data_IF_932947944173
#
_entry.id   IF_932947944173
#
_cell.length_a   1.000
_cell.length_b   1.000
_cell.length_c   1.000
_cell.angle_alpha   90.00
_cell.angle_beta   90.00
_cell.angle_gamma   90.00
#
_symmetry.space_group_name_H-M   'P 1'
#
loop_
_entity.id
_entity.type
_entity.pdbx_description
1 polymer ?
#
# COMPACT_ATOMS: atom_id res chain seq x y z
N UNK A 1 -5.47 8.50 13.97
CA UNK A 1 -3.74 8.51 12.78
C UNK A 1 -3.93 7.59 11.79
N UNK A 2 -3.22 8.06 10.56
CA UNK A 2 -3.17 7.52 9.59
C UNK A 2 -2.42 5.80 10.00
N UNK A 3 -1.55 5.96 10.86
CA UNK A 3 -0.78 4.33 11.31
C UNK A 3 -2.18 3.51 12.03
N UNK A 4 -3.00 3.76 13.13
CA UNK A 4 -4.24 3.86 13.95
C UNK A 4 -5.02 2.54 13.07
N UNK A 5 -5.44 4.02 11.72
CA UNK A 5 -6.51 3.25 10.61
C UNK A 5 -5.83 2.00 9.89
N UNK A 6 -4.54 2.49 9.48
CA UNK A 6 -3.60 1.29 8.68
C UNK A 6 -3.99 -0.37 9.60
N UNK A 7 -3.51 -0.03 11.10
CA UNK A 7 -3.45 -1.19 12.31
C UNK A 7 -4.70 -1.87 12.24
N UNK A 8 -5.97 -0.90 12.14
CA UNK A 8 -7.18 -1.55 12.59
C UNK A 8 -7.86 -1.98 11.03
N UNK A 9 -7.48 -1.96 9.65
CA UNK A 9 -7.75 -2.25 8.63
C UNK A 9 -7.34 -3.90 8.44
N UNK A 10 -5.85 -3.89 8.54
CA UNK A 10 -5.98 -5.57 8.74
C UNK A 10 -5.68 -5.89 9.32
N UNK A 11 -6.01 -5.81 10.95
CA UNK A 11 -6.45 -6.39 12.07
C UNK A 11 -7.41 -6.90 11.90
N UNK A 12 -8.46 -6.15 11.81
CA UNK A 12 -9.95 -6.60 11.54
C UNK A 12 -10.16 -7.83 10.09
N UNK A 13 -9.45 -7.34 9.31
CA UNK A 13 -8.90 -8.84 7.88
C UNK A 13 -8.72 -9.99 9.09
N UNK A 14 -7.80 -10.02 9.50
CA UNK A 14 -7.00 -11.34 10.63
C UNK A 14 -7.95 -11.81 11.48
N UNK A 15 -8.38 -11.06 12.33
CA UNK A 15 -9.29 -11.51 13.22
C UNK A 15 -10.53 -11.93 12.69
N UNK A 16 -10.97 -12.00 11.60
CA UNK A 16 -11.96 -12.77 11.16
C UNK A 16 -11.90 -13.95 10.30
N UNK A 17 -10.36 -14.15 10.27
CA UNK A 17 -9.77 -15.45 9.83
C UNK A 17 -9.32 -15.16 8.34
N UNK A 18 -9.50 -14.40 7.42
CA UNK A 18 -9.15 -13.50 6.36
C UNK A 18 -7.57 -13.84 6.14
N UNK A 19 -6.87 -13.59 5.03
CA UNK A 19 -5.68 -14.49 4.47
C UNK A 19 -4.67 -13.20 4.89
N UNK A 20 -3.22 -13.17 5.28
CA UNK A 20 -2.65 -12.13 5.37
C UNK A 20 -2.15 -11.28 4.56
N UNK A 21 -2.31 -11.58 3.11
CA UNK A 21 -2.18 -11.15 1.97
C UNK A 21 -3.29 -9.88 1.73
N UNK A 22 -4.36 -9.96 1.75
CA UNK A 22 -5.31 -9.29 1.91
C UNK A 22 -5.37 -7.99 3.59
N UNK A 23 -4.82 -8.67 4.45
CA UNK A 23 -4.47 -8.05 5.72
C UNK A 23 -3.17 -6.92 5.38
N UNK A 24 -2.58 -7.38 4.84
CA UNK A 24 -1.12 -6.61 4.48
C UNK A 24 -1.79 -5.39 3.33
N UNK A 25 -2.32 -5.91 2.42
CA UNK A 25 -3.16 -5.19 1.57
C UNK A 25 -3.75 -4.06 1.70
N UNK A 26 -4.84 -3.93 2.63
CA UNK A 26 -5.60 -3.28 3.38
C UNK A 26 -5.11 -2.26 4.00
N UNK A 27 -4.00 -2.73 4.47
CA UNK A 27 -3.54 -1.82 5.93
C UNK A 27 -2.49 -0.67 4.84
N UNK A 28 -2.09 -1.32 3.34
CA UNK A 28 -1.06 -0.28 2.66
C UNK A 28 -2.11 0.56 2.32
N UNK A 29 -3.59 0.11 1.77
CA UNK A 29 -3.95 0.91 1.06
C UNK A 29 -4.39 2.13 2.10
N UNK A 30 -4.63 1.91 3.09
CA UNK A 30 -4.70 3.54 3.69
C UNK A 30 -3.91 3.97 4.06
N UNK A 31 -2.98 3.62 3.95
CA UNK A 31 -1.41 4.40 3.91
C UNK A 31 -1.35 5.15 2.43
N UNK A 32 -1.71 4.48 1.25
CA UNK A 32 -1.29 5.64 0.21
C UNK A 32 -1.97 6.18 0.20
N UNK A 33 -3.87 6.30 0.86
CA UNK A 33 -4.88 6.94 0.50
C UNK A 33 -4.44 8.34 1.24
N UNK A 34 -3.90 8.17 2.42
CA UNK A 34 -2.95 9.36 3.34
C UNK A 34 -2.24 10.46 2.52
N UNK A 35 -2.39 11.50 2.65
CA UNK A 35 -1.51 12.73 2.19
C UNK A 35 -0.19 12.72 3.31
N UNK A 36 -0.25 12.17 4.49
CA UNK A 36 0.88 12.00 5.66
C UNK A 36 2.08 10.97 5.19
N UNK A 37 1.52 10.39 3.79
CA UNK A 37 2.72 9.27 3.75
C UNK A 37 3.20 9.89 2.17
N UNK A 38 4.60 9.50 1.59
CA UNK A 38 5.20 9.73 0.76
C UNK A 38 4.85 8.56 0.01
N UNK A 39 3.90 7.58 -0.47
CA UNK A 39 3.02 6.23 -0.99
C UNK A 39 1.72 7.33 -1.68
N UNK A 40 1.17 6.84 -2.63
CA UNK A 40 -0.31 6.68 -3.17
C UNK A 40 -0.49 8.35 -3.30
N UNK A 41 -1.69 8.77 -2.76
CA UNK A 41 -1.68 10.49 -2.69
C UNK A 41 -0.42 11.28 -2.30
N UNK A 42 -0.33 10.58 -1.20
CA UNK A 42 0.99 11.56 -0.84
C UNK A 42 2.54 11.48 -1.36
N UNK A 43 2.07 10.99 -2.11
CA UNK A 43 3.59 10.98 -2.96
C UNK A 43 4.22 12.24 -3.35
N UNK A 44 5.44 12.21 -3.85
CA UNK A 44 6.42 13.54 -3.71
C UNK A 44 6.29 13.32 -5.27
N UNK A 45 6.59 14.78 -6.04
CA UNK A 45 6.89 14.83 -7.53
C UNK A 45 7.98 14.20 -7.77
N UNK A 46 8.97 14.28 -8.76
CA UNK A 46 9.92 13.73 -9.40
C UNK A 46 10.65 15.14 -10.04
N UNK A 47 12.01 14.60 -10.12
CA UNK A 47 12.56 16.26 -11.06
C UNK A 47 11.99 17.16 -11.94
N UNK A 48 10.50 15.90 -12.83
CA UNK A 48 9.82 16.94 -13.58
C UNK A 48 8.39 17.08 -13.52
N UNK A 49 8.11 17.38 -12.42
CA UNK A 49 6.97 17.66 -11.44
C UNK A 49 6.11 16.60 -11.44
N UNK A 50 6.40 15.34 -11.60
CA UNK A 50 5.38 14.14 -11.93
C UNK A 50 5.08 13.08 -10.95
N UNK A 51 4.27 13.02 -10.33
CA UNK A 51 4.12 11.51 -9.38
C UNK A 51 4.35 10.53 -9.97
N UNK A 52 5.41 9.58 -9.44
CA UNK A 52 6.26 8.26 -10.06
C UNK A 52 5.92 7.43 -8.78
N UNK A 53 5.46 6.27 -8.71
CA UNK A 53 5.03 5.59 -7.56
C UNK A 53 5.65 3.98 -7.74
N UNK A 54 6.41 3.33 -6.97
CA UNK A 54 6.73 1.98 -6.33
C UNK A 54 6.23 1.13 -5.48
N UNK A 55 5.68 0.23 -6.13
CA UNK A 55 4.97 -0.93 -5.20
C UNK A 55 5.52 -2.71 -5.04
N UNK A 56 5.66 -2.80 -4.28
CA UNK A 56 5.75 -4.72 -4.56
C UNK A 56 5.30 -4.87 -2.92
N UNK A 57 4.34 -6.51 -3.54
CA UNK A 57 4.26 -7.50 -2.19
C UNK A 57 4.62 -8.69 -2.62
N UNK A 58 4.62 -9.84 -1.36
CA UNK A 58 5.23 -10.91 -1.31
C UNK A 58 4.60 -11.95 -0.29
N UNK A 59 4.12 -13.05 -1.09
CA UNK A 59 3.40 -14.11 0.02
C UNK A 59 4.31 -15.27 0.12
N UNK A 60 4.62 -15.18 1.68
CA UNK A 60 5.87 -15.90 2.39
C UNK A 60 5.42 -17.23 2.59
N UNK A 61 3.57 -17.69 2.08
CA UNK A 61 3.47 -18.87 1.83
C UNK A 61 3.93 -19.88 0.54
N UNK A 62 4.10 -19.18 -0.71
CA UNK A 62 4.39 -19.02 -1.80
C UNK A 62 5.39 -18.81 -2.31
N UNK A 63 6.35 -18.01 -1.65
CA UNK A 63 7.40 -17.06 -2.15
C UNK A 63 6.95 -16.25 -3.53
N UNK A 64 5.71 -16.16 -3.94
CA UNK A 64 5.13 -15.33 -5.02
C UNK A 64 5.10 -14.49 -4.90
N UNK A 65 5.66 -13.17 -5.64
CA UNK A 65 5.99 -11.57 -5.49
C UNK A 65 5.19 -11.00 -6.49
N UNK A 66 4.73 -9.30 -6.70
CA UNK A 66 4.56 -8.77 -7.29
C UNK A 66 5.43 -7.62 -7.41
N UNK A 67 5.36 -6.80 -7.89
CA UNK A 67 6.23 -5.47 -8.21
C UNK A 67 5.64 -4.62 -9.30
N UNK A 68 5.43 -3.00 -8.97
CA UNK A 68 5.64 -2.13 -10.14
C UNK A 68 6.49 -0.84 -10.03
N UNK A 69 7.01 -0.43 -10.87
CA UNK A 69 7.78 0.39 -10.28
C UNK A 69 7.60 1.52 -11.46
N UNK A 70 7.82 3.34 -11.60
CA UNK A 70 7.21 3.94 -12.20
C UNK A 70 5.82 4.47 -12.58
N UNK A 71 5.16 3.53 -11.95
CA UNK A 71 4.00 3.79 -12.34
C UNK A 71 3.53 5.57 -12.25
N UNK A 72 2.16 5.90 -12.98
CA UNK A 72 1.75 7.27 -12.92
C UNK A 72 0.37 6.79 -12.75
N UNK A 73 -0.62 7.35 -12.57
CA UNK A 73 -2.18 7.59 -12.69
C UNK A 73 -2.83 6.14 -12.02
N UNK A 74 -2.17 5.67 -11.37
CA UNK A 74 -2.76 4.47 -10.84
C UNK A 74 -2.68 5.04 -8.97
N UNK A 75 -3.98 4.58 -8.01
CA UNK A 75 -4.52 5.26 -6.99
C UNK A 75 -3.95 4.29 -5.99
N UNK A 76 -3.65 3.24 -6.00
CA UNK A 76 -3.09 2.27 -4.98
C UNK A 76 -2.18 1.47 -6.38
N UNK A 77 -0.68 1.86 -6.14
CA UNK A 77 -0.05 0.77 -6.61
C UNK A 77 0.26 -0.40 -6.49
#
# INVERSE_FOLDING_TARGET
SALGESLLAGHAILREGGAAMDAVVASVRVMEDSPLFNAGRGSNFDERGVVTMDASVMDGTTLAAGAVAGVTDVRNP
#
